data_IF_121926352829
#
_entry.id   IF_121926352829
#
_cell.length_a   1.000
_cell.length_b   1.000
_cell.length_c   1.000
_cell.angle_alpha   90.00
_cell.angle_beta   90.00
_cell.angle_gamma   90.00
#
_symmetry.space_group_name_H-M   'P 1'
#
loop_
_entity.id
_entity.type
_entity.pdbx_description
1 polymer ?
#
# COMPACT_ATOMS: atom_id res chain seq x y z
N UNK A 1 -13.55 41.81 28.68
CA UNK A 1 -11.82 41.30 28.17
C UNK A 1 -10.37 41.75 28.60
N UNK A 2 -9.77 40.32 28.22
CA UNK A 2 -9.36 40.06 27.09
C UNK A 2 -9.69 38.14 26.78
N UNK A 3 -9.29 37.70 25.74
CA UNK A 3 -8.94 37.51 24.48
C UNK A 3 -8.97 36.11 23.54
N UNK A 4 -9.92 36.25 22.99
CA UNK A 4 -10.33 35.02 22.29
C UNK A 4 -8.89 34.81 21.30
N UNK A 5 -7.79 33.87 21.83
CA UNK A 5 -6.59 33.28 20.66
C UNK A 5 -5.93 31.82 21.28
N UNK A 6 -6.68 31.12 21.19
CA UNK A 6 -5.78 29.64 21.49
C UNK A 6 -6.51 28.34 21.55
N UNK A 7 -7.42 28.68 19.64
CA UNK A 7 -8.12 27.56 19.48
C UNK A 7 -6.79 27.12 17.95
N UNK A 8 -5.84 26.48 18.97
CA UNK A 8 -5.15 26.22 17.84
C UNK A 8 -5.25 24.92 17.94
N UNK A 9 -6.00 25.00 16.19
CA UNK A 9 -5.28 23.69 15.70
C UNK A 9 -4.57 22.47 15.90
N UNK A 10 -5.21 21.83 17.09
CA UNK A 10 -4.38 20.37 17.39
C UNK A 10 -5.06 19.41 16.23
N UNK A 11 -4.03 19.13 14.77
CA UNK A 11 -4.80 17.93 13.72
C UNK A 11 -5.02 17.26 15.25
N UNK A 12 -6.05 16.30 15.55
CA UNK A 12 -7.29 15.41 15.60
C UNK A 12 -6.24 14.17 15.17
N UNK A 13 -5.52 13.44 16.00
CA UNK A 13 -4.51 11.97 15.54
C UNK A 13 -5.65 10.97 14.97
N UNK A 14 -5.25 10.64 13.59
CA UNK A 14 -6.05 9.96 13.11
C UNK A 14 -6.59 8.69 13.95
N UNK A 15 -8.09 8.42 13.99
CA UNK A 15 -8.23 7.10 14.79
C UNK A 15 -7.70 6.18 14.02
N UNK A 16 -7.28 4.33 14.73
CA UNK A 16 -6.79 3.25 13.98
C UNK A 16 -6.73 2.86 12.93
N UNK A 17 -8.47 3.26 12.64
CA UNK A 17 -9.46 2.46 11.21
C UNK A 17 -9.09 3.50 10.43
N UNK A 18 -9.21 5.02 10.34
CA UNK A 18 -8.67 5.87 9.43
C UNK A 18 -7.18 5.22 8.68
N UNK A 19 -6.19 5.20 9.63
CA UNK A 19 -4.62 4.83 9.38
C UNK A 19 -4.99 3.44 9.02
N UNK A 20 -5.55 2.31 8.88
CA UNK A 20 -5.44 0.77 8.06
C UNK A 20 -5.95 1.25 6.98
N UNK A 21 -7.43 1.80 6.69
CA UNK A 21 -7.88 1.95 5.09
C UNK A 21 -6.63 2.70 4.61
N UNK A 22 -6.23 3.73 4.98
CA UNK A 22 -4.87 4.75 4.22
C UNK A 22 -3.69 3.65 3.40
N UNK A 23 -3.56 2.70 4.51
CA UNK A 23 -2.51 1.89 4.51
C UNK A 23 -2.66 0.43 3.43
N UNK A 24 -4.45 0.36 3.44
CA UNK A 24 -4.69 -0.86 2.57
C UNK A 24 -4.86 -0.13 1.15
N UNK A 25 -5.43 1.29 1.14
CA UNK A 25 -5.32 1.57 -0.14
C UNK A 25 -4.51 1.81 -1.00
N UNK A 26 -3.32 2.15 -0.47
CA UNK A 26 -1.56 2.29 -0.79
C UNK A 26 -0.77 1.31 -0.95
N UNK A 27 -1.33 0.05 -0.30
CA UNK A 27 -1.01 -1.51 -0.82
C UNK A 27 -2.04 -1.97 -2.16
N UNK A 28 -2.85 -1.46 -2.52
CA UNK A 28 -3.55 -1.85 -3.33
C UNK A 28 -3.44 -1.48 -4.50
N UNK A 29 -3.22 -0.03 -4.72
CA UNK A 29 -2.53 1.02 -5.30
C UNK A 29 -1.16 0.41 -6.24
N UNK A 30 -0.09 -0.02 -5.41
CA UNK A 30 0.95 -0.19 -5.66
C UNK A 30 1.10 -1.84 -5.93
N UNK A 31 -0.10 -3.15 -6.06
CA UNK A 31 0.04 -4.21 -6.43
C UNK A 31 -0.86 -3.69 -7.73
N UNK A 32 -1.88 -3.42 -8.20
CA UNK A 32 -2.07 -2.59 -9.26
C UNK A 32 -1.17 -2.36 -9.98
N UNK A 33 -0.25 -1.68 -9.86
CA UNK A 33 0.99 -1.03 -11.07
C UNK A 33 1.89 -1.80 -11.22
N UNK A 34 2.02 -2.83 -10.19
CA UNK A 34 3.45 -3.35 -9.85
C UNK A 34 2.74 -5.12 -10.69
N UNK A 35 1.74 -5.30 -11.09
CA UNK A 35 1.21 -6.44 -11.83
C UNK A 35 0.67 -5.89 -13.30
N UNK A 36 0.33 -4.43 -13.35
CA UNK A 36 -0.46 -4.35 -14.42
C UNK A 36 0.65 -3.47 -15.50
N UNK A 37 1.22 -2.86 -14.92
CA UNK A 37 2.05 -1.38 -15.65
C UNK A 37 3.68 -2.06 -15.57
N UNK A 38 3.74 -2.75 -14.88
CA UNK A 38 5.45 -3.58 -14.74
C UNK A 38 6.35 -2.52 -13.73
N UNK A 39 5.89 -1.25 -13.75
CA UNK A 39 6.98 -0.04 -13.21
C UNK A 39 5.93 0.98 -12.71
N UNK A 40 6.27 0.61 -11.04
CA UNK A 40 5.52 1.34 -10.37
C UNK A 40 5.94 3.15 -10.14
N UNK A 41 5.00 3.88 -10.01
CA UNK A 41 5.08 5.47 -9.80
C UNK A 41 5.81 6.05 -8.47
N UNK A 42 6.85 6.42 -8.61
CA UNK A 42 7.36 6.99 -7.33
C UNK A 42 6.78 7.38 -6.27
N UNK A 43 6.12 8.41 -6.81
CA UNK A 43 4.82 8.41 -5.51
C UNK A 43 3.99 7.56 -4.75
N UNK A 44 3.42 6.79 -5.70
CA UNK A 44 3.32 5.15 -4.93
C UNK A 44 3.99 4.13 -4.45
N UNK A 45 5.04 4.02 -5.07
CA UNK A 45 6.43 3.50 -4.06
C UNK A 45 6.55 4.23 -2.68
N UNK A 46 6.96 5.30 -2.81
CA UNK A 46 6.70 6.19 -1.40
C UNK A 46 5.63 6.11 -0.29
N UNK A 47 4.87 6.09 -0.90
CA UNK A 47 3.27 6.03 -0.02
C UNK A 47 3.09 4.59 0.54
N UNK A 48 3.83 3.68 -0.27
CA UNK A 48 3.77 2.11 0.53
C UNK A 48 4.71 2.24 1.65
N UNK A 49 6.29 3.12 1.29
CA UNK A 49 6.88 3.35 2.30
C UNK A 49 7.04 4.03 3.19
N UNK A 50 5.99 5.44 3.48
CA UNK A 50 5.47 5.84 4.60
C UNK A 50 4.28 4.76 5.30
N UNK A 51 3.80 3.75 4.43
CA UNK A 51 2.60 2.93 4.95
C UNK A 51 3.09 1.91 5.89
N UNK A 52 3.92 0.97 5.72
CA UNK A 52 4.92 -0.11 5.65
C UNK A 52 6.35 -0.12 6.07
N UNK A 53 7.10 1.07 6.04
CA UNK A 53 8.44 1.30 6.19
C UNK A 53 9.26 0.57 5.17
N UNK A 54 10.42 0.91 4.80
CA UNK A 54 11.10 0.10 3.63
C UNK A 54 11.71 -1.16 4.28
N UNK A 55 11.79 -2.01 4.91
CA UNK A 55 11.73 -3.36 4.58
C UNK A 55 9.75 -3.82 4.47
N UNK A 56 8.90 -3.60 4.66
CA UNK A 56 7.43 -3.65 4.68
C UNK A 56 7.04 -3.55 2.82
N UNK A 57 7.85 -2.70 2.09
CA UNK A 57 7.51 -2.63 0.96
C UNK A 57 8.65 -3.94 0.02
N UNK A 58 9.76 -3.93 0.47
CA UNK A 58 10.40 -5.25 -0.27
C UNK A 58 10.18 -6.29 0.09
N UNK A 59 9.50 -6.49 1.56
CA UNK A 59 8.73 -7.86 1.81
C UNK A 59 7.20 -7.88 1.27
N UNK A 60 6.67 -6.31 0.91
CA UNK A 60 5.46 -6.88 -0.66
C UNK A 60 5.63 -6.66 -1.79
N UNK A 61 6.70 -6.05 -2.35
CA UNK A 61 7.32 -6.50 -3.35
C UNK A 61 7.72 -7.76 -3.45
N UNK A 62 8.10 -8.88 -2.71
CA UNK A 62 8.62 -10.12 -2.72
C UNK A 62 7.66 -10.96 -2.91
N UNK A 63 6.83 -10.59 -1.91
CA UNK A 63 5.24 -11.27 -2.24
C UNK A 63 4.54 -11.17 -3.83
N UNK A 64 4.21 -10.12 -4.25
CA UNK A 64 3.69 -9.85 -5.40
C UNK A 64 4.20 -10.63 -6.21
N UNK A 65 5.76 -10.38 -6.70
CA UNK A 65 6.66 -11.22 -7.45
C UNK A 65 6.26 -12.59 -7.22
N UNK A 66 6.71 -13.42 -5.96
CA UNK A 66 6.61 -14.69 -5.80
C UNK A 66 5.20 -15.61 -6.04
N UNK A 67 3.70 -14.38 -6.13
CA UNK A 67 2.69 -15.23 -6.39
C UNK A 67 2.56 -14.55 -8.01
N UNK A 68 2.99 -13.72 -8.09
CA UNK A 68 2.96 -13.34 -9.54
C UNK A 68 3.94 -14.34 -10.68
N UNK A 69 4.64 -14.83 -10.20
CA UNK A 69 5.88 -16.02 -10.86
C UNK A 69 4.65 -17.60 -10.29
N UNK A 70 4.18 -17.96 -9.56
CA UNK A 70 3.39 -18.78 -9.25
C UNK A 70 1.83 -19.31 -10.19
N UNK A 71 1.61 -17.71 -9.77
CA UNK A 71 0.19 -17.72 -11.09
C UNK A 71 0.80 -18.13 -12.53
N UNK A 72 1.82 -17.83 -13.11
CA UNK A 72 2.23 -18.04 -14.90
C UNK A 72 2.56 -19.22 -15.02
N UNK A 73 3.35 -19.72 -13.41
CA UNK A 73 3.26 -21.63 -13.71
C UNK A 73 2.06 -22.00 -13.95
N UNK A 74 1.46 -21.65 -13.09
CA UNK A 74 -0.04 -22.86 -12.91
C UNK A 74 -0.96 -22.34 -14.38
N UNK A 75 -1.05 -20.93 -14.44
CA UNK A 75 -1.41 -20.93 -15.96
C UNK A 75 -0.75 -21.82 -17.05
N UNK A 76 0.62 -21.91 -17.28
CA UNK A 76 1.42 -22.48 -18.20
C UNK A 76 0.56 -24.07 -18.21
N UNK A 77 0.46 -24.50 -16.95
CA UNK A 77 0.10 -25.96 -16.43
C UNK A 77 -1.55 -26.59 -17.35
N UNK A 78 -2.30 -25.05 -17.09
CA UNK A 78 -3.24 -25.39 -17.59
C UNK A 78 -4.06 -25.69 -15.69
N UNK A 79 -3.97 -25.24 -14.76
CA UNK A 79 -4.25 -25.95 -13.41
C UNK A 79 -5.37 -25.45 -12.74
N UNK A 80 -6.84 -26.15 -13.22
CA UNK A 80 -8.24 -25.48 -12.86
C UNK A 80 -8.06 -25.84 -11.13
N UNK A 81 -9.13 -25.04 -10.66
CA UNK A 81 -9.12 -25.32 -9.43
C UNK A 81 -10.70 -25.83 -9.36
N UNK A 82 -10.37 -27.38 -8.59
CA UNK A 82 -11.78 -28.29 -8.39
C UNK A 82 -12.53 -27.72 -7.51
#
# INVERSE_FOLDING_TARGET
EPSPAEDACTPARPTGRKRIKETEKAIRRYNEERTLKTRVSDETFSAVGDALGEKGGVELTTAIGYYGMACRILETLHVDLE
#
